data_IF_686877485904
#
_entry.id   IF_686877485904
#
_cell.length_a   1.000
_cell.length_b   1.000
_cell.length_c   1.000
_cell.angle_alpha   90.00
_cell.angle_beta   90.00
_cell.angle_gamma   90.00
#
_symmetry.space_group_name_H-M   'P 1'
#
loop_
_entity.id
_entity.type
_entity.pdbx_description
1 polymer ?
#
# COMPACT_ATOMS: atom_id res chain seq x y z
N UNK A 1 -30.39 39.36 -0.50
CA UNK A 1 -29.99 38.45 -0.92
C UNK A 1 -28.40 38.17 -0.53
N UNK A 2 -28.34 37.05 0.06
CA UNK A 2 -26.95 36.89 0.44
C UNK A 2 -25.66 36.52 0.17
N UNK A 3 -24.71 37.22 0.38
CA UNK A 3 -23.32 37.17 -0.16
C UNK A 3 -22.73 35.91 0.08
N UNK A 4 -22.11 35.06 -0.85
CA UNK A 4 -21.94 34.06 -0.88
C UNK A 4 -20.37 33.90 0.62
N UNK A 5 -20.63 33.06 1.21
CA UNK A 5 -19.18 33.09 2.50
C UNK A 5 -18.58 32.43 1.54
N UNK A 6 -17.43 33.59 1.80
CA UNK A 6 -16.04 32.92 0.73
C UNK A 6 -15.54 31.88 1.82
N UNK A 7 -15.13 30.75 1.90
CA UNK A 7 -14.38 29.62 2.29
C UNK A 7 -13.42 29.76 2.07
N UNK A 8 -12.10 30.77 3.03
CA UNK A 8 -10.82 30.76 3.31
C UNK A 8 -10.49 29.47 3.32
N UNK A 9 -9.70 28.82 1.93
CA UNK A 9 -8.89 27.43 2.00
C UNK A 9 -7.39 27.84 2.31
N UNK A 10 -7.46 27.73 3.95
CA UNK A 10 -5.94 27.70 4.46
C UNK A 10 -5.07 26.09 3.80
N UNK A 11 -4.08 25.96 3.11
CA UNK A 11 -4.18 25.00 2.66
C UNK A 11 -2.63 24.84 4.17
N UNK A 12 -3.45 24.33 5.20
CA UNK A 12 -2.45 23.79 6.44
C UNK A 12 -1.51 22.75 5.79
N UNK A 13 0.09 22.94 6.11
CA UNK A 13 1.25 22.28 6.05
C UNK A 13 0.89 20.83 6.89
N UNK A 14 1.81 19.86 6.16
CA UNK A 14 1.84 18.74 7.49
C UNK A 14 1.30 18.73 8.45
N UNK A 15 2.55 20.14 9.18
CA UNK A 15 3.08 19.83 10.51
C UNK A 15 1.92 20.52 11.45
N UNK A 16 1.11 21.90 10.81
CA UNK A 16 -0.14 22.18 10.91
C UNK A 16 -1.44 21.36 11.30
N UNK A 17 -1.33 20.90 10.22
CA UNK A 17 -2.39 19.69 10.09
C UNK A 17 -2.23 18.80 11.82
N UNK A 18 -0.88 18.20 11.89
CA UNK A 18 -0.44 17.55 13.24
C UNK A 18 -0.70 17.93 14.47
N UNK A 19 -0.40 19.19 14.54
CA UNK A 19 -1.29 20.01 15.51
C UNK A 19 -2.41 20.14 15.56
N UNK A 20 -3.27 20.36 14.85
CA UNK A 20 -4.40 20.79 15.03
C UNK A 20 -5.16 19.27 15.44
N UNK A 21 -4.99 18.22 14.83
CA UNK A 21 -5.19 16.78 14.96
C UNK A 21 -4.96 16.59 16.78
N UNK A 22 -4.19 16.60 17.41
CA UNK A 22 -3.64 17.42 18.92
C UNK A 22 -4.64 17.67 19.48
N UNK A 23 -5.18 18.80 19.44
CA UNK A 23 -6.33 19.85 19.65
C UNK A 23 -7.53 19.36 19.69
N UNK A 24 -7.71 18.22 18.70
CA UNK A 24 -9.08 17.79 18.85
C UNK A 24 -9.69 16.13 18.89
N UNK A 25 -8.06 15.83 19.97
CA UNK A 25 -8.45 14.85 21.00
C UNK A 25 -8.29 13.63 20.43
N UNK A 26 -9.05 13.11 19.41
CA UNK A 26 -9.10 11.90 18.45
C UNK A 26 -9.98 11.55 16.98
N UNK A 27 -9.04 11.45 16.41
CA UNK A 27 -9.62 11.78 14.81
C UNK A 27 -10.64 10.37 14.81
N UNK A 28 -11.67 10.46 13.44
CA UNK A 28 -12.69 9.71 13.66
C UNK A 28 -11.88 8.20 13.12
N UNK A 29 -12.03 7.44 13.37
CA UNK A 29 -11.48 5.54 12.74
C UNK A 29 -11.70 5.83 11.29
N UNK A 30 -13.20 6.07 10.45
CA UNK A 30 -13.33 6.35 9.74
C UNK A 30 -12.67 7.08 8.49
N UNK A 31 -12.03 8.13 8.85
CA UNK A 31 -11.30 9.25 8.32
C UNK A 31 -9.96 8.88 8.16
N UNK A 32 -8.98 8.35 9.24
CA UNK A 32 -8.32 7.51 9.44
C UNK A 32 -7.83 6.49 8.01
N UNK A 33 -9.52 5.70 8.11
CA UNK A 33 -8.85 4.10 6.94
C UNK A 33 -9.34 4.97 5.75
N UNK A 34 -10.10 6.20 5.56
CA UNK A 34 -10.39 6.34 4.23
C UNK A 34 -9.02 7.24 3.64
N UNK A 35 -8.52 8.05 4.21
CA UNK A 35 -6.81 8.46 4.56
C UNK A 35 -5.87 7.39 3.72
N UNK A 36 -5.86 6.40 4.66
CA UNK A 36 -4.77 5.11 4.25
C UNK A 36 -5.01 4.81 3.56
N UNK A 37 -6.11 4.73 3.17
CA UNK A 37 -6.85 3.77 1.84
C UNK A 37 -6.04 4.58 0.58
N UNK A 38 -6.53 5.91 0.73
CA UNK A 38 -6.24 6.64 -0.75
C UNK A 38 -4.87 6.20 -0.89
N UNK A 39 -3.63 6.78 0.25
CA UNK A 39 -2.23 6.90 0.29
C UNK A 39 -1.61 5.38 -0.26
N UNK A 40 -2.27 4.21 -0.32
CA UNK A 40 -1.93 2.93 -0.66
C UNK A 40 -2.70 2.93 -2.13
N UNK A 41 -3.81 3.44 -2.19
CA UNK A 41 -4.33 3.69 -3.84
C UNK A 41 -3.36 4.19 -4.90
N UNK A 42 -2.90 5.48 -4.36
CA UNK A 42 -1.34 5.98 -5.19
C UNK A 42 -0.26 5.32 -5.11
N UNK A 43 0.56 4.34 -4.10
CA UNK A 43 1.50 3.67 -4.08
C UNK A 43 1.22 2.73 -4.81
N UNK A 44 -0.02 1.57 -5.04
CA UNK A 44 -0.59 0.93 -5.81
C UNK A 44 -0.53 0.94 -7.56
N UNK A 45 -1.05 2.74 -7.72
CA UNK A 45 -1.04 3.13 -9.26
C UNK A 45 0.42 3.40 -9.42
N UNK A 46 1.31 4.00 -8.89
CA UNK A 46 2.66 3.77 -9.39
C UNK A 46 3.39 2.70 -9.39
N UNK A 47 3.12 1.57 -8.87
CA UNK A 47 3.41 0.01 -8.67
C UNK A 47 2.99 -0.45 -10.28
N UNK A 48 1.81 0.08 -10.01
CA UNK A 48 1.23 -0.51 -11.63
C UNK A 48 1.32 -0.15 -13.11
N UNK A 49 2.43 0.92 -12.97
CA UNK A 49 2.68 1.81 -14.27
C UNK A 49 4.13 1.87 -14.04
N UNK A 50 4.65 1.26 -12.98
CA UNK A 50 6.32 1.62 -12.58
C UNK A 50 6.51 0.42 -14.18
N UNK A 51 8.55 1.16 -14.28
CA UNK A 51 8.60 0.02 -15.84
C UNK A 51 9.30 -0.90 -15.27
N UNK A 52 9.86 -0.98 -13.95
CA UNK A 52 10.46 -1.95 -13.08
C UNK A 52 9.56 -3.64 -13.22
N UNK A 53 7.94 -3.17 -13.12
CA UNK A 53 7.31 -4.44 -12.78
C UNK A 53 7.51 -5.22 -13.79
N UNK A 54 7.80 -6.48 -13.64
CA UNK A 54 7.93 -7.29 -14.64
C UNK A 54 6.97 -7.72 -15.60
N UNK A 55 6.86 -7.68 -16.92
CA UNK A 55 6.07 -7.87 -18.14
C UNK A 55 6.24 -8.90 -18.77
N UNK A 56 6.11 -10.34 -17.63
CA UNK A 56 5.78 -11.36 -19.12
C UNK A 56 4.67 -12.01 -19.26
N UNK A 57 3.73 -11.60 -18.69
CA UNK A 57 2.10 -11.71 -18.71
C UNK A 57 0.84 -10.94 -18.46
N UNK A 58 1.36 -9.66 -17.78
CA UNK A 58 0.16 -8.72 -17.27
C UNK A 58 -0.60 -9.00 -15.77
N UNK A 59 -0.11 -10.37 -15.47
CA UNK A 59 -1.12 -10.26 -14.46
C UNK A 59 -0.24 -9.83 -13.25
N UNK A 60 1.06 -9.95 -12.92
CA UNK A 60 1.69 -8.84 -11.73
C UNK A 60 0.66 -7.55 -11.99
N UNK A 61 0.54 -6.55 -13.10
CA UNK A 61 0.20 -5.72 -13.30
C UNK A 61 -1.82 -5.71 -12.31
N UNK A 62 -2.46 -6.80 -13.22
CA UNK A 62 -3.91 -6.63 -12.59
C UNK A 62 -4.35 -7.34 -10.96
N UNK A 63 -3.05 -8.48 -10.94
CA UNK A 63 -3.12 -8.95 -9.44
C UNK A 63 -2.88 -7.73 -7.86
N UNK A 64 -2.39 -6.66 -8.20
CA UNK A 64 -2.19 -5.80 -7.16
C UNK A 64 -3.46 -5.20 -6.61
N UNK A 65 -3.50 -5.44 -5.08
CA UNK A 65 -4.90 -5.15 -4.47
C UNK A 65 -3.65 -4.24 -2.85
N UNK A 66 -4.61 -3.37 -2.92
CA UNK A 66 -4.31 -2.76 -1.65
C UNK A 66 -5.41 -3.71 -0.26
N UNK A 67 -4.70 -4.47 0.60
CA UNK A 67 -5.72 -4.72 1.52
C UNK A 67 -4.91 -4.33 3.10
N UNK A 68 -6.55 -4.08 3.67
CA UNK A 68 -6.06 -3.38 5.02
C UNK A 68 -5.39 -4.57 5.82
N UNK A 69 -4.63 -4.20 6.60
CA UNK A 69 -3.52 -5.11 7.79
C UNK A 69 -4.62 -5.32 8.58
N UNK A 70 -4.72 -6.74 9.09
CA UNK A 70 -5.83 -6.56 10.60
C UNK A 70 -4.99 -6.42 11.21
N UNK A 71 -6.19 -5.66 12.41
CA UNK A 71 -5.39 -5.27 14.06
C UNK A 71 -5.19 -5.92 14.86
N UNK A 72 -4.17 -5.85 15.44
CA UNK A 72 -3.83 -6.44 16.32
C UNK A 72 -4.09 -5.50 17.68
N UNK A 73 -4.56 -6.16 18.99
CA UNK A 73 -4.86 -5.50 19.58
C UNK A 73 -4.47 -4.01 20.44
N UNK A 74 -2.98 -3.48 19.79
CA UNK A 74 -2.04 -2.99 20.41
C UNK A 74 -2.36 -1.30 18.86
N UNK A 75 -3.10 -2.04 18.06
CA UNK A 75 -3.05 -0.79 16.69
C UNK A 75 -4.70 -0.06 17.06
N UNK A 76 -5.21 0.03 17.80
CA UNK A 76 -6.47 0.03 18.16
C UNK A 76 -6.86 1.56 17.16
N UNK A 77 -5.65 3.04 16.86
CA UNK A 77 -5.95 4.29 16.38
C UNK A 77 -5.48 4.13 14.78
N UNK A 78 -4.80 3.03 14.19
CA UNK A 78 -4.09 2.92 12.97
C UNK A 78 -5.18 1.80 12.02
N UNK A 79 -4.78 2.97 11.17
CA UNK A 79 -5.34 2.25 9.97
C UNK A 79 -3.80 2.26 8.51
N UNK A 80 -3.39 0.52 8.73
CA UNK A 80 -2.28 0.76 7.43
C UNK A 80 -2.91 -0.73 6.67
N UNK A 81 -2.18 0.04 4.95
CA UNK A 81 -2.81 -1.05 3.47
C UNK A 81 -1.68 -1.27 3.28
N UNK A 82 -1.49 -2.62 3.00
CA UNK A 82 -0.44 -3.18 2.23
C UNK A 82 -0.44 -3.02 0.70
N UNK A 83 0.02 -2.72 -0.08
CA UNK A 83 -0.33 -2.94 -1.22
C UNK A 83 0.71 -4.80 -1.54
N UNK A 84 -0.10 -5.54 -2.42
CA UNK A 84 0.05 -6.68 -2.19
C UNK A 84 -0.69 -7.55 -3.47
N UNK A 85 -0.12 -8.68 -3.51
CA UNK A 85 -0.96 -9.56 -4.94
C UNK A 85 -2.12 -10.48 -4.36
N UNK A 86 -3.14 -10.37 -5.19
CA UNK A 86 -4.69 -10.87 -5.11
C UNK A 86 -4.47 -12.70 -5.05
N UNK A 87 -4.47 -13.16 -3.78
CA UNK A 87 -4.98 -14.19 -3.89
C UNK A 87 -5.39 -15.17 -5.10
N UNK A 88 -6.26 -14.93 -5.80
CA UNK A 88 -6.99 -15.30 -6.81
C UNK A 88 -5.74 -15.39 -7.91
N UNK A 89 -5.18 -15.05 -7.76
CA UNK A 89 -3.83 -15.48 -8.61
C UNK A 89 -2.76 -15.98 -8.48
N UNK A 90 -2.62 -16.83 -7.29
CA UNK A 90 -1.98 -17.78 -7.17
C UNK A 90 -2.27 -19.14 -7.95
N UNK A 91 -2.88 -19.23 -8.34
CA UNK A 91 -2.91 -20.80 -9.64
C UNK A 91 -2.13 -20.38 -10.66
N UNK A 92 -1.66 -18.98 -10.81
CA UNK A 92 -0.93 -18.55 -11.89
C UNK A 92 0.36 -18.04 -11.23
N UNK A 93 0.42 -17.96 -10.25
CA UNK A 93 1.91 -17.18 -9.58
C UNK A 93 2.41 -18.28 -8.92
N UNK A 94 1.54 -19.46 -8.12
CA UNK A 94 2.65 -20.29 -7.15
C UNK A 94 2.69 -21.72 -8.47
N UNK A 95 4.24 -22.27 -8.38
CA UNK A 95 4.48 -23.40 -8.70
C UNK A 95 4.69 -24.39 -8.34
N UNK A 96 4.16 -25.59 -8.25
CA UNK A 96 4.87 -26.82 -7.12
C UNK A 96 6.49 -27.18 -8.01
N UNK A 97 6.97 -27.16 -6.92
CA UNK A 97 8.02 -27.78 -7.32
C UNK A 97 8.01 -29.19 -7.53
N UNK A 98 8.45 -29.53 -9.29
CA UNK A 98 8.48 -31.14 -9.03
C UNK A 98 9.99 -32.04 -9.14
N UNK A 99 10.97 -30.95 -8.31
CA UNK A 99 11.95 -31.77 -7.82
C UNK A 99 12.34 -32.47 -6.69
N UNK A 100 13.28 -33.33 -6.39
CA UNK A 100 13.64 -34.02 -5.03
C UNK A 100 14.49 -32.96 -4.21
N UNK A 101 13.63 -32.88 -3.25
CA UNK A 101 13.88 -31.52 -2.00
C UNK A 101 15.54 -31.48 -2.10
N UNK A 102 15.55 -30.39 -2.39
CA UNK A 102 17.35 -29.87 -1.79
C UNK A 102 17.53 -30.21 -0.25
N UNK A 103 18.36 -30.83 -0.28
CA UNK A 103 19.15 -31.23 1.34
C UNK A 103 19.17 -29.94 2.63
N UNK A 104 18.50 -30.00 3.47
CA UNK A 104 17.72 -29.00 4.15
C UNK A 104 16.21 -28.56 4.12
N UNK A 105 15.34 -28.83 2.99
CA UNK A 105 14.35 -28.42 2.97
C UNK A 105 13.50 -29.16 3.75
N UNK A 106 13.35 -29.13 5.23
CA UNK A 106 12.22 -29.93 5.74
C UNK A 106 10.97 -29.83 5.43
N UNK A 107 9.98 -29.55 4.24
CA UNK A 107 9.26 -29.34 3.78
C UNK A 107 8.66 -30.17 1.97
N UNK A 108 8.31 -31.20 2.05
CA UNK A 108 8.77 -31.64 0.31
C UNK A 108 7.63 -30.74 -0.52
N UNK A 109 6.75 -29.98 -0.11
CA UNK A 109 5.66 -28.81 -0.60
C UNK A 109 6.66 -27.34 -1.11
N UNK A 110 7.62 -27.44 -1.43
CA UNK A 110 8.58 -26.09 -2.03
C UNK A 110 7.70 -25.73 -2.83
N UNK A 111 6.91 -24.89 -2.49
CA UNK A 111 6.08 -23.70 -3.66
C UNK A 111 6.59 -22.55 -3.94
N UNK A 112 7.27 -22.00 -5.92
CA UNK A 112 7.86 -21.06 -5.87
C UNK A 112 6.55 -19.99 -5.93
N UNK A 113 6.64 -19.11 -5.57
CA UNK A 113 6.25 -17.93 -5.60
C UNK A 113 6.64 -17.09 -6.70
N UNK A 114 6.22 -16.79 -7.72
CA UNK A 114 6.95 -15.76 -8.76
C UNK A 114 6.55 -14.08 -8.42
N UNK A 115 5.60 -13.66 -8.06
CA UNK A 115 6.42 -11.83 -7.44
C UNK A 115 6.94 -11.73 -6.20
N UNK A 116 6.82 -13.03 -5.59
CA UNK A 116 8.65 -12.94 -4.50
C UNK A 116 9.58 -13.27 -5.05
N UNK A 117 9.81 -13.87 -5.85
CA UNK A 117 11.20 -13.97 -7.24
C UNK A 117 11.58 -12.84 -7.78
N UNK A 118 10.46 -12.28 -8.28
CA UNK A 118 10.74 -10.94 -9.28
C UNK A 118 10.81 -9.98 -8.09
N UNK A 119 10.60 -9.80 -6.72
CA UNK A 119 11.21 -8.38 -5.89
C UNK A 119 11.82 -8.43 -5.29
N UNK A 120 12.23 -9.73 -4.79
CA UNK A 120 13.55 -10.18 -3.88
C UNK A 120 14.99 -10.87 -4.62
N UNK A 121 14.31 -11.57 -5.52
CA UNK A 121 15.31 -12.61 -5.98
C UNK A 121 15.24 -14.22 -5.27
N UNK A 122 16.27 -15.14 -6.11
CA UNK A 122 16.06 -16.29 -6.08
C UNK A 122 17.45 -17.25 -5.73
N UNK A 123 17.52 -18.01 -5.34
CA UNK A 123 18.91 -18.40 -5.11
C UNK A 123 18.89 -19.59 -6.66
N UNK A 124 20.08 -19.41 -7.51
CA UNK A 124 19.97 -20.93 -8.05
C UNK A 124 21.36 -21.76 -8.23
N UNK A 125 21.53 -21.96 -8.99
CA UNK A 125 22.96 -23.04 -9.29
C UNK A 125 23.96 -22.18 -8.83
N UNK A 126 24.15 -21.17 -9.57
CA UNK A 126 25.08 -20.45 -10.34
C UNK A 126 24.97 -19.30 -9.40
N UNK A 127 24.92 -19.33 -8.23
CA UNK A 127 24.91 -18.02 -7.04
C UNK A 127 23.78 -16.84 -6.83
N UNK A 128 22.79 -17.38 -7.29
CA UNK A 128 21.05 -16.44 -6.91
C UNK A 128 21.03 -15.30 -8.32
N UNK A 129 20.13 -14.97 -8.50
CA UNK A 129 19.74 -13.75 -9.37
C UNK A 129 19.06 -12.48 -8.18
N UNK A 130 19.37 -11.17 -8.48
CA UNK A 130 18.44 -10.28 -7.56
C UNK A 130 17.12 -9.66 -8.36
N UNK A 131 16.45 -9.37 -7.15
CA UNK A 131 15.19 -9.11 -7.24
C UNK A 131 15.44 -7.62 -8.52
N UNK A 132 13.90 -6.82 -8.69
CA UNK A 132 13.29 -5.71 -8.90
C UNK A 132 13.23 -4.85 -8.17
N UNK A 133 12.78 -5.21 -7.02
CA UNK A 133 12.73 -4.35 -5.91
C UNK A 133 11.72 -3.24 -6.26
N UNK A 134 10.55 -3.73 -6.95
CA UNK A 134 9.82 -2.92 -7.48
C UNK A 134 8.90 -2.38 -6.88
N UNK A 135 7.91 -3.39 -5.85
CA UNK A 135 7.10 -2.25 -4.43
C UNK A 135 7.93 -1.89 -3.67
N UNK A 136 8.93 -2.37 -3.28
CA UNK A 136 9.68 -1.15 -2.37
C UNK A 136 10.01 0.63 -2.78
N UNK A 137 10.92 0.25 -4.40
CA UNK A 137 11.04 1.42 -5.02
C UNK A 137 9.85 2.25 -5.37
N UNK A 138 8.94 1.66 -5.89
CA UNK A 138 7.87 2.44 -6.07
C UNK A 138 7.22 3.35 -5.03
N UNK A 139 7.14 2.70 -3.81
CA UNK A 139 6.58 3.52 -2.49
C UNK A 139 7.70 4.22 -1.64
N UNK A 140 8.57 4.04 -1.78
CA UNK A 140 9.69 4.89 -1.51
C UNK A 140 9.32 6.30 -2.15
N UNK A 141 9.37 6.07 -3.65
CA UNK A 141 9.14 7.32 -4.66
C UNK A 141 7.86 7.91 -4.19
N UNK A 142 7.20 7.39 -4.56
CA UNK A 142 5.76 7.45 -3.93
C UNK A 142 5.28 8.25 -2.43
N UNK A 143 6.35 8.11 -1.54
CA UNK A 143 6.25 8.51 -0.20
C UNK A 143 5.45 10.03 0.36
N UNK A 144 6.08 11.33 -0.41
CA UNK A 144 5.45 12.28 0.01
C UNK A 144 4.37 12.69 -0.78
N UNK A 145 3.89 12.02 -2.10
CA UNK A 145 2.91 12.70 -2.34
C UNK A 145 1.66 11.39 -2.09
N UNK A 146 2.07 10.40 -1.52
CA UNK A 146 1.08 9.43 -0.74
C UNK A 146 0.46 10.26 0.34
N UNK A 147 1.68 10.77 0.89
CA UNK A 147 1.66 11.54 2.24
C UNK A 147 0.43 12.89 2.36
N UNK A 148 1.13 13.25 1.14
CA UNK A 148 -0.05 14.44 1.13
C UNK A 148 -0.77 14.11 0.57
N UNK A 149 -1.62 13.27 -0.09
CA UNK A 149 -2.64 12.93 -0.59
C UNK A 149 -3.38 12.58 1.18
N UNK A 150 -2.47 11.81 2.04
CA UNK A 150 -3.69 11.35 2.93
C UNK A 150 -4.08 12.20 4.11
N UNK A 151 -3.04 13.64 3.99
CA UNK A 151 -3.31 15.08 4.63
C UNK A 151 -4.37 15.28 4.15
N UNK A 152 -4.41 15.57 2.62
CA UNK A 152 -5.72 16.35 2.17
C UNK A 152 -6.83 15.62 2.47
N UNK A 153 -7.27 14.46 1.96
CA UNK A 153 -8.38 13.43 2.16
C UNK A 153 -9.02 13.34 3.96
N UNK A 154 -7.96 12.82 4.76
CA UNK A 154 -8.59 13.41 6.40
C UNK A 154 -8.81 14.81 6.39
N UNK A 155 -7.99 15.68 5.82
CA UNK A 155 -8.74 17.00 6.82
C UNK A 155 -9.93 17.22 5.61
N UNK A 156 -10.40 17.02 4.47
CA UNK A 156 -11.51 17.40 3.76
C UNK A 156 -12.53 16.65 4.59
N UNK A 157 -12.33 15.60 5.39
CA UNK A 157 -13.64 14.57 5.40
C UNK A 157 -13.64 15.22 6.93
N UNK A 158 -12.52 15.44 8.14
CA UNK A 158 -12.67 16.31 8.98
C UNK A 158 -13.53 17.44 8.85
N UNK A 159 -13.56 18.56 8.17
CA UNK A 159 -14.58 19.78 7.73
C UNK A 159 -15.49 19.42 7.29
N UNK A 160 -15.70 17.98 6.73
CA UNK A 160 -17.17 17.99 6.35
C UNK A 160 -17.77 17.49 7.82
N UNK A 161 -17.23 16.52 8.50
CA UNK A 161 -17.55 16.00 9.75
C UNK A 161 -17.94 17.57 10.78
N UNK A 162 -16.75 17.99 10.90
CA UNK A 162 -17.62 19.75 11.50
C UNK A 162 -18.70 20.37 11.08
N UNK A 163 -18.70 20.47 9.52
CA UNK A 163 -19.88 20.94 9.28
C UNK A 163 -21.62 20.20 9.30
N UNK A 164 -21.69 19.08 9.95
CA UNK A 164 -22.73 18.62 10.11
C UNK A 164 -23.24 17.74 8.98
N UNK A 165 -22.14 17.18 8.06
CA UNK A 165 -22.56 16.21 6.68
C UNK A 165 -22.10 15.00 6.94
#
# INVERSE_FOLDING_TARGET
MPRPRVINFEVLNAREISEYFVELGRVPQKSVKKAARAGATLVKRRVSSSAQLPVKYGFLRSSLVAVQEKRSGRNTGLSVFQVTFNERYNSIFQKEYKGTPRRGSANPKSQYYYPASMEYGFANLKGGVGGHYFLKSSAIAEQSNAQDKMLEVISKDIDAIKKGR
#
